data_IF_116188718881
#
_entry.id   IF_116188718881
#
_cell.length_a   1.000
_cell.length_b   1.000
_cell.length_c   1.000
_cell.angle_alpha   90.00
_cell.angle_beta   90.00
_cell.angle_gamma   90.00
#
_symmetry.space_group_name_H-M   'P 1'
#
loop_
_entity.id
_entity.type
_entity.pdbx_description
1 polymer ?
#
# COMPACT_ATOMS: atom_id res chain seq x y z
N UNK A 1 6.53 5.57 -4.26
CA UNK A 1 6.02 6.36 -2.68
C UNK A 1 4.64 5.98 -2.60
N UNK A 2 4.57 5.43 -1.16
CA UNK A 2 3.29 4.88 -0.27
C UNK A 2 2.16 6.00 0.16
N UNK A 3 0.99 5.47 -0.55
CA UNK A 3 -0.34 6.58 -0.44
C UNK A 3 -0.79 5.85 0.99
N UNK A 4 -0.75 6.77 1.90
CA UNK A 4 -1.48 6.77 3.22
C UNK A 4 -3.11 7.06 3.42
N UNK A 5 -3.51 5.87 2.68
CA UNK A 5 -4.83 5.37 2.69
C UNK A 5 -5.42 5.84 4.60
N UNK A 6 -5.15 5.46 5.28
CA UNK A 6 -6.04 6.12 6.74
C UNK A 6 -6.35 7.44 6.62
N UNK A 7 -5.53 7.81 5.72
CA UNK A 7 -5.48 9.88 5.77
C UNK A 7 -5.89 10.05 4.81
N UNK A 8 -6.11 9.33 3.18
CA UNK A 8 -6.82 10.10 2.47
C UNK A 8 -8.43 9.30 2.03
N UNK A 9 -8.98 9.93 1.16
CA UNK A 9 -10.52 9.15 0.80
C UNK A 9 -10.12 8.31 -0.30
N UNK A 10 -10.72 7.25 -0.30
CA UNK A 10 -10.49 6.06 -1.52
C UNK A 10 -10.94 7.17 -2.51
N UNK A 11 -11.71 7.55 -2.57
CA UNK A 11 -12.60 7.85 -4.35
C UNK A 11 -11.21 8.57 -5.03
N UNK A 12 -10.52 9.71 -3.95
CA UNK A 12 -9.34 10.58 -4.39
C UNK A 12 -8.53 10.22 -4.93
N UNK A 13 -8.14 9.35 -3.99
CA UNK A 13 -6.68 8.08 -4.58
C UNK A 13 -7.51 7.63 -5.55
N UNK A 14 -8.38 6.77 -6.02
CA UNK A 14 -8.82 5.96 -7.42
C UNK A 14 -8.43 7.16 -8.20
N UNK A 15 -9.47 8.20 -8.48
CA UNK A 15 -8.98 9.13 -9.32
C UNK A 15 -7.86 10.16 -9.47
N UNK A 16 -7.30 9.94 -9.18
CA UNK A 16 -5.48 10.41 -8.96
C UNK A 16 -5.05 9.41 -10.19
N UNK A 17 -4.95 8.00 -9.02
CA UNK A 17 -4.06 6.53 -10.09
C UNK A 17 -4.69 6.61 -11.46
N UNK A 18 -6.48 6.84 -11.36
CA UNK A 18 -6.65 6.85 -12.62
C UNK A 18 -6.55 7.34 -13.33
N UNK A 19 -6.16 8.62 -13.20
CA UNK A 19 -5.65 9.94 -14.54
C UNK A 19 -4.39 9.62 -14.37
N UNK A 20 -3.16 9.63 -13.11
CA UNK A 20 -2.09 8.92 -13.55
C UNK A 20 -1.93 7.75 -14.20
N UNK A 21 -2.70 6.49 -14.80
CA UNK A 21 -2.91 5.36 -15.40
C UNK A 21 -3.07 5.39 -16.64
N UNK A 22 -4.10 6.69 -16.98
CA UNK A 22 -4.48 7.43 -18.87
C UNK A 22 -2.86 7.97 -19.37
N UNK A 23 -2.43 9.29 -18.05
CA UNK A 23 -1.09 9.94 -18.58
C UNK A 23 -0.07 8.71 -18.44
N UNK A 24 0.13 7.81 -18.28
CA UNK A 24 1.01 6.88 -18.23
C UNK A 24 1.08 5.98 -19.20
N UNK A 25 0.17 5.68 -20.03
CA UNK A 25 -0.48 5.01 -20.90
C UNK A 25 -0.26 3.15 -20.25
N UNK A 26 -1.21 3.26 -18.84
CA UNK A 26 -1.20 2.14 -18.44
C UNK A 26 -0.06 1.55 -17.56
N UNK A 27 0.93 2.22 -16.54
CA UNK A 27 2.01 1.97 -15.69
C UNK A 27 1.76 2.61 -14.48
N UNK A 28 0.75 2.73 -13.78
CA UNK A 28 0.01 3.17 -12.58
C UNK A 28 -0.48 1.67 -12.08
N UNK A 29 0.85 1.95 -10.69
CA UNK A 29 0.60 1.24 -9.46
C UNK A 29 -0.06 2.45 -7.94
N UNK A 30 -0.98 1.26 -7.76
CA UNK A 30 -1.05 2.01 -5.83
C UNK A 30 -0.51 0.99 -5.03
N UNK A 31 0.39 1.85 -4.19
CA UNK A 31 0.68 0.85 -2.88
C UNK A 31 0.03 2.02 -1.58
N UNK A 32 -1.00 1.19 -1.28
CA UNK A 32 -1.58 1.40 -0.06
C UNK A 32 -0.81 1.01 1.21
N UNK A 33 -0.82 2.31 2.17
CA UNK A 33 -0.19 1.91 3.62
C UNK A 33 -1.14 2.62 4.55
N UNK A 34 -1.03 2.19 5.83
CA UNK A 34 -1.41 2.86 7.05
C UNK A 34 -1.14 4.20 7.57
N UNK A 35 0.80 4.66 6.79
CA UNK A 35 0.52 5.59 7.47
C UNK A 35 1.86 4.96 8.73
N UNK A 36 3.00 5.56 9.19
CA UNK A 36 3.73 5.35 9.79
C UNK A 36 3.84 6.91 10.88
N UNK A 37 3.75 7.84 10.17
CA UNK A 37 3.50 9.50 10.88
C UNK A 37 2.24 9.30 11.44
N UNK A 38 1.87 9.08 12.38
CA UNK A 38 1.06 9.77 13.35
C UNK A 38 0.17 10.82 13.28
N UNK A 39 1.28 11.93 12.82
CA UNK A 39 0.60 12.91 13.18
C UNK A 39 -0.43 13.38 12.10
N UNK A 40 -0.33 12.69 10.71
CA UNK A 40 -1.33 12.84 9.75
C UNK A 40 -2.76 12.57 10.10
N UNK A 41 -3.38 12.12 11.22
CA UNK A 41 -4.11 11.85 11.42
C UNK A 41 -4.91 13.30 11.85
N UNK A 42 -4.43 13.41 13.15
CA UNK A 42 -5.15 14.66 13.54
C UNK A 42 -5.23 15.93 12.96
N UNK A 43 -4.38 15.78 11.84
CA UNK A 43 -4.57 17.03 10.81
C UNK A 43 -5.56 16.99 9.87
N UNK A 44 -5.66 15.81 9.46
CA UNK A 44 -6.72 15.47 8.71
C UNK A 44 -8.32 15.41 9.37
N UNK A 45 -8.14 15.14 10.97
CA UNK A 45 -9.36 15.20 11.49
C UNK A 45 -9.66 13.61 12.24
N UNK A 46 -8.61 12.98 11.89
CA UNK A 46 -9.03 11.28 11.92
C UNK A 46 -8.31 11.18 13.51
N UNK A 47 -9.26 9.78 14.73
CA UNK A 47 -8.39 9.61 15.58
C UNK A 47 -7.48 8.10 15.19
N UNK A 48 -6.15 8.59 16.12
CA UNK A 48 -5.33 7.19 16.13
C UNK A 48 -5.56 6.35 16.40
N UNK A 49 -6.90 6.08 17.46
CA UNK A 49 -7.53 4.70 17.96
C UNK A 49 -8.02 4.19 16.99
N UNK A 50 -8.50 4.81 15.93
CA UNK A 50 -9.10 4.51 14.72
C UNK A 50 -8.25 3.89 13.35
N UNK A 51 -7.19 3.71 14.56
CA UNK A 51 -5.53 3.67 12.85
C UNK A 51 -6.03 1.91 12.21
N UNK A 52 -6.44 1.07 12.81
CA UNK A 52 -6.85 0.05 11.46
C UNK A 52 -7.85 -0.09 11.29
N UNK A 53 -8.72 0.53 11.63
CA UNK A 53 -10.35 0.53 11.29
C UNK A 53 -10.18 0.87 10.26
N UNK A 54 -9.72 2.59 10.13
CA UNK A 54 -9.82 3.54 9.11
C UNK A 54 -9.01 2.42 7.81
N UNK A 55 -8.22 2.10 7.81
CA UNK A 55 -7.27 1.98 6.67
C UNK A 55 -8.28 0.15 6.09
N UNK A 56 -8.93 -0.62 7.01
CA UNK A 56 -8.98 -1.55 6.88
C UNK A 56 -11.19 -1.02 5.99
N UNK A 57 -11.32 -0.31 6.71
CA UNK A 57 -12.56 0.39 5.91
C UNK A 57 -12.07 0.58 4.37
N UNK A 58 -11.06 1.42 4.88
CA UNK A 58 -10.78 2.95 3.17
C UNK A 58 -10.44 1.60 2.28
N UNK A 59 -9.46 0.26 2.59
CA UNK A 59 -9.64 -0.15 1.38
C UNK A 59 -10.04 -0.99 0.71
N UNK A 60 -10.84 -1.61 1.75
CA UNK A 60 -11.85 -2.10 1.23
C UNK A 60 -13.23 -1.31 0.06
N UNK A 61 -13.19 -0.08 0.51
CA UNK A 61 -13.86 0.63 -0.72
C UNK A 61 -12.89 1.35 -1.49
N UNK A 62 -12.13 1.28 -1.53
CA UNK A 62 -11.09 1.42 -2.67
C UNK A 62 -10.48 0.12 -3.71
N UNK A 63 -11.19 -0.72 -3.03
CA UNK A 63 -11.19 -2.19 -3.74
C UNK A 63 -12.50 -2.14 -4.93
N UNK A 64 -13.43 -2.03 -4.07
CA UNK A 64 -14.88 -1.72 -4.70
C UNK A 64 -14.75 -0.83 -5.93
N UNK A 65 -14.00 0.16 -5.80
CA UNK A 65 -14.03 1.53 -6.43
C UNK A 65 -13.29 1.21 -8.09
N UNK A 66 -12.20 0.05 -7.38
CA UNK A 66 -11.83 -0.22 -8.19
C UNK A 66 -12.32 -1.64 -9.46
N UNK A 67 -13.09 -2.21 -9.20
CA UNK A 67 -14.36 -3.28 -9.71
C UNK A 67 -14.80 -3.37 -10.06
N UNK A 68 -15.66 -1.67 -9.53
CA UNK A 68 -17.43 -1.29 -10.16
C UNK A 68 -17.29 -0.08 -10.80
N UNK A 69 -17.27 0.07 -11.94
CA UNK A 69 -17.67 2.07 -11.99
C UNK A 69 -18.79 2.17 -11.17
N UNK A 70 -19.72 1.77 -10.88
CA UNK A 70 -21.05 2.08 -10.15
C UNK A 70 -20.53 1.84 -9.04
N UNK A 71 -20.74 2.72 -7.51
CA UNK A 71 -20.48 1.64 -6.05
C UNK A 71 -22.22 2.57 -5.81
N UNK A 72 -22.03 1.76 -4.57
CA UNK A 72 -23.12 1.78 -2.80
C UNK A 72 -22.31 1.51 -1.74
N UNK A 73 -21.99 2.25 -1.22
CA UNK A 73 -21.18 2.22 -0.09
C UNK A 73 -21.82 3.28 1.41
N UNK A 74 -21.26 2.12 2.08
CA UNK A 74 -22.27 2.99 3.30
C UNK A 74 -20.88 2.30 4.91
N UNK A 75 -19.94 3.64 5.43
CA UNK A 75 -19.40 2.86 6.05
C UNK A 75 -18.98 4.05 7.48
N UNK A 76 -18.34 3.48 8.74
CA UNK A 76 -18.28 4.81 9.63
C UNK A 76 -16.95 6.04 9.53
N UNK A 77 -16.17 5.80 7.82
CA UNK A 77 -15.27 7.42 8.51
C UNK A 77 -15.22 7.97 7.57
N UNK A 78 -16.13 7.98 6.35
CA UNK A 78 -16.69 8.46 5.20
C UNK A 78 -18.40 8.75 4.86
N UNK A 79 -18.99 9.53 4.54
CA UNK A 79 -19.77 9.99 3.58
C UNK A 79 -20.63 8.89 2.83
N UNK A 80 -21.70 8.03 2.99
CA UNK A 80 -22.65 7.24 1.97
C UNK A 80 -22.35 7.42 0.63
N UNK A 81 -21.95 6.65 -0.08
CA UNK A 81 -22.23 6.62 -1.64
C UNK A 81 -23.66 5.97 -2.07
N UNK A 82 -24.38 6.23 -3.20
CA UNK A 82 -25.80 5.57 -3.55
C UNK A 82 -25.67 5.29 -4.90
N UNK A 83 -25.26 4.89 -6.22
CA UNK A 83 -25.24 4.07 -7.04
C UNK A 83 -24.15 5.74 -7.69
N UNK A 84 -23.04 5.92 -6.65
CA UNK A 84 -22.54 6.53 -7.43
C UNK A 84 -21.17 6.58 -8.52
N UNK A 85 -21.38 6.80 -9.87
CA UNK A 85 -20.39 6.31 -10.91
C UNK A 85 -18.85 7.56 -10.49
N UNK A 86 -17.52 6.73 -10.50
CA UNK A 86 -16.23 7.30 -10.46
C UNK A 86 -15.68 7.04 -11.24
N UNK A 87 -15.35 8.23 -11.85
CA UNK A 87 -14.26 8.76 -13.21
C UNK A 87 -13.27 9.60 -12.54
N UNK A 88 -12.08 9.58 -13.66
CA UNK A 88 -11.98 8.57 -14.12
C UNK A 88 -11.56 7.40 -14.39
N UNK A 89 -12.17 6.55 -15.56
CA UNK A 89 -11.77 5.11 -15.13
C UNK A 89 -9.75 4.42 -15.56
N UNK A 90 -9.36 3.81 -15.07
CA UNK A 90 -7.93 3.95 -15.81
C UNK A 90 -7.87 3.27 -17.01
N UNK A 91 -7.07 3.26 -17.82
CA UNK A 91 -6.96 2.58 -19.27
C UNK A 91 -6.30 0.96 -18.84
N UNK A 92 -6.02 0.16 -17.66
CA UNK A 92 -5.58 -0.98 -17.44
C UNK A 92 -7.04 -1.59 -16.88
N UNK A 93 -7.76 -2.89 -17.27
CA UNK A 93 -8.53 -3.73 -17.17
C UNK A 93 -8.91 -3.29 -15.36
N UNK A 94 -7.62 -3.27 -15.05
CA UNK A 94 -8.10 -3.31 -12.99
C UNK A 94 -6.53 -2.82 -13.21
N UNK A 95 -6.34 -1.70 -12.18
CA UNK A 95 -5.50 -0.81 -11.54
C UNK A 95 -5.01 -1.77 -10.05
N UNK A 96 -3.17 -1.98 -10.35
CA UNK A 96 -2.80 -2.56 -9.36
C UNK A 96 -2.97 -1.92 -7.91
N UNK A 97 -3.40 -2.56 -6.99
CA UNK A 97 -3.36 -2.40 -5.70
C UNK A 97 -2.68 -3.40 -4.62
N UNK A 98 -1.08 -2.28 -4.20
CA UNK A 98 0.07 -3.46 -3.56
C UNK A 98 -0.86 -3.08 -1.85
N UNK A 99 -0.67 -3.74 -0.68
CA UNK A 99 -0.37 -3.63 -0.01
C UNK A 99 0.86 -3.46 0.62
N UNK A 100 1.63 -2.02 1.68
CA UNK A 100 2.89 -1.58 1.94
C UNK A 100 2.52 -1.78 3.57
N UNK A 101 3.37 -2.55 3.80
CA UNK A 101 4.28 -3.08 5.07
C UNK A 101 5.27 -2.73 5.58
N UNK A 102 5.57 -2.13 7.19
CA UNK A 102 6.53 -2.24 7.88
C UNK A 102 7.24 -3.96 8.62
N UNK A 103 6.50 -3.87 9.72
CA UNK A 103 7.06 -5.13 10.30
C UNK A 103 5.76 -5.55 11.20
N UNK A 104 4.79 -5.26 11.34
CA UNK A 104 3.82 -6.05 12.10
C UNK A 104 2.85 -6.96 11.25
N UNK A 105 2.84 -8.17 12.07
CA UNK A 105 2.67 -9.46 11.59
C UNK A 105 1.18 -9.31 11.29
N UNK A 106 -0.07 -8.33 11.65
CA UNK A 106 -1.41 -8.64 11.63
C UNK A 106 -1.17 -8.11 9.72
N UNK A 107 -0.28 -7.04 9.49
CA UNK A 107 -0.79 -6.63 8.30
C UNK A 107 0.02 -7.17 7.04
N UNK A 108 0.96 -8.49 7.16
CA UNK A 108 1.02 -9.27 6.03
C UNK A 108 -0.35 -10.50 6.66
N UNK A 109 -0.69 -10.69 7.37
CA UNK A 109 -1.73 -11.75 7.55
C UNK A 109 -2.97 -10.90 6.87
N UNK A 110 -3.32 -9.59 7.10
CA UNK A 110 -4.46 -8.34 6.30
C UNK A 110 -4.20 -8.47 4.86
N UNK A 111 -2.26 -8.36 4.10
CA UNK A 111 -2.59 -8.22 2.73
C UNK A 111 -3.27 -9.95 2.33
N UNK A 112 -2.57 -11.26 2.82
CA UNK A 112 -2.60 -12.23 2.73
C UNK A 112 -3.81 -12.31 1.92
N UNK A 113 -4.41 -12.65 3.67
CA UNK A 113 -6.29 -12.49 3.35
C UNK A 113 -7.28 -12.10 2.11
N UNK A 114 -6.74 -10.44 2.06
CA UNK A 114 -7.16 -10.02 0.58
C UNK A 114 -6.78 -10.33 -0.83
N UNK A 115 -6.40 -11.24 -0.71
CA UNK A 115 -5.12 -11.85 -1.84
C UNK A 115 -4.30 -10.44 -2.50
N UNK A 116 -3.86 -9.48 -1.94
CA UNK A 116 -3.56 -8.47 -2.58
C UNK A 116 -1.96 -8.50 -2.55
N UNK A 117 -0.82 -8.45 -3.93
CA UNK A 117 0.13 -8.27 -3.58
C UNK A 117 1.20 -7.31 -2.43
N UNK A 118 1.92 -7.47 -1.67
CA UNK A 118 2.53 -7.18 -0.54
C UNK A 118 3.82 -6.37 -1.38
N UNK A 119 3.82 -4.92 -0.13
CA UNK A 119 5.07 -4.44 -0.33
C UNK A 119 6.10 -4.41 0.82
N UNK A 120 6.82 -4.94 0.95
CA UNK A 120 7.75 -4.67 2.09
C UNK A 120 8.78 -3.96 2.22
N UNK A 121 8.84 -2.89 3.59
CA UNK A 121 9.31 -1.71 3.78
C UNK A 121 10.68 -2.33 4.32
N UNK A 122 11.70 -2.70 3.68
CA UNK A 122 13.01 -2.93 4.25
C UNK A 122 13.49 -1.55 4.64
N UNK A 123 13.36 -0.78 5.50
CA UNK A 123 14.31 0.54 5.48
C UNK A 123 15.45 0.19 6.45
N UNK A 124 15.72 -1.06 7.39
CA UNK A 124 16.34 -1.06 7.73
C UNK A 124 16.74 -1.97 8.47
N UNK A 125 18.01 -2.92 8.90
CA UNK A 125 18.48 -4.08 9.20
C UNK A 125 18.30 -4.89 8.62
N UNK A 126 18.62 -6.36 8.30
CA UNK A 126 18.66 -7.58 7.61
C UNK A 126 17.27 -7.85 6.90
N UNK A 127 17.37 -7.89 5.60
CA UNK A 127 16.43 -8.59 4.46
C UNK A 127 15.79 -9.79 5.31
N UNK A 128 16.57 -10.68 6.12
CA UNK A 128 15.64 -12.35 6.34
C UNK A 128 14.86 -12.29 7.13
N UNK A 129 15.42 -10.80 8.13
CA UNK A 129 13.95 -11.02 9.43
C UNK A 129 12.89 -10.40 8.59
N UNK A 130 12.39 -10.36 7.71
CA UNK A 130 11.04 -10.71 6.98
C UNK A 130 9.99 -12.01 6.86
N UNK A 131 11.50 -12.85 6.70
CA UNK A 131 11.12 -13.90 6.02
C UNK A 131 9.73 -14.89 6.53
N UNK A 132 10.55 -14.97 8.26
CA UNK A 132 8.74 -15.45 8.92
C UNK A 132 7.50 -14.83 8.78
N UNK A 133 7.49 -13.05 8.36
CA UNK A 133 6.17 -12.63 8.27
C UNK A 133 5.16 -12.92 6.80
N UNK A 134 6.30 -12.78 5.75
CA UNK A 134 6.35 -13.62 4.55
C UNK A 134 5.57 -14.71 4.48
N UNK A 135 5.92 -15.24 5.38
CA UNK A 135 5.51 -16.86 5.53
C UNK A 135 4.21 -16.55 5.99
N UNK A 136 3.70 -16.20 7.15
CA UNK A 136 2.45 -15.42 7.44
C UNK A 136 1.78 -14.86 6.29
N UNK A 137 2.13 -14.02 5.28
CA UNK A 137 1.28 -13.27 4.16
C UNK A 137 0.56 -14.75 3.35
N UNK A 138 1.49 -15.62 2.94
CA UNK A 138 1.18 -16.35 2.63
C UNK A 138 0.31 -17.83 3.15
N UNK A 139 0.62 -17.97 4.39
CA UNK A 139 -0.41 -18.73 4.79
C UNK A 139 -1.88 -18.30 4.68
N UNK A 140 -2.10 -17.50 4.94
CA UNK A 140 -2.99 -16.83 5.37
C UNK A 140 -3.50 -16.25 3.97
N UNK A 141 -3.48 -15.71 2.65
CA UNK A 141 -3.92 -16.17 1.49
C UNK A 141 -4.06 -17.01 1.13
N UNK A 142 -3.07 -18.60 1.44
CA UNK A 142 -3.31 -19.66 0.80
C UNK A 142 -4.89 -20.47 1.68
N UNK A 143 -4.92 -19.71 2.92
CA UNK A 143 -6.27 -19.92 3.92
C UNK A 143 -7.46 -19.41 3.39
N UNK A 144 -7.23 -18.19 2.90
CA UNK A 144 -8.10 -17.65 1.88
C UNK A 144 -9.20 -18.07 0.75
N UNK A 145 -8.24 -18.93 0.42
CA UNK A 145 -8.11 -19.75 -1.02
C UNK A 145 -7.75 -18.62 -2.39
N UNK A 146 -6.41 -18.40 -1.55
CA UNK A 146 -5.91 -17.37 -3.13
C UNK A 146 -4.89 -18.30 -3.33
N UNK A 147 -4.88 -18.49 -5.12
CA UNK A 147 -3.67 -19.41 -5.43
C UNK A 147 -2.02 -18.88 -4.98
N UNK A 148 -1.36 -19.01 -4.67
CA UNK A 148 0.30 -18.90 -4.65
C UNK A 148 0.71 -18.09 -5.16
N UNK A 149 0.62 -18.65 -6.52
CA UNK A 149 1.30 -17.87 -7.76
C UNK A 149 0.92 -16.41 -8.06
N UNK A 150 -0.38 -15.96 -7.13
CA UNK A 150 -1.19 -14.56 -7.10
C UNK A 150 -0.48 -13.61 -6.52
N UNK A 151 0.05 -14.23 -5.22
CA UNK A 151 0.44 -13.90 -3.97
C UNK A 151 2.29 -13.42 -4.34
N UNK A 152 1.97 -11.90 -4.90
CA UNK A 152 3.56 -11.45 -5.19
C UNK A 152 3.64 -10.25 -4.01
N UNK A 153 5.41 -10.78 -3.65
CA UNK A 153 6.28 -10.12 -2.64
C UNK A 153 7.18 -8.91 -3.62
N UNK A 154 6.89 -7.76 -3.19
CA UNK A 154 7.92 -6.44 -3.49
C UNK A 154 8.64 -6.37 -1.92
N UNK A 155 10.14 -5.71 -2.38
CA UNK A 155 10.74 -5.17 -1.22
C UNK A 155 11.18 -3.96 -1.98
N UNK A 156 10.63 -2.76 -1.52
CA UNK A 156 10.80 -2.06 -0.95
C UNK A 156 12.83 -1.33 -0.23
N UNK A 157 13.55 -0.55 -0.58
CA UNK A 157 14.59 -0.49 0.18
C UNK A 157 15.19 0.38 -0.34
N UNK A 158 16.62 1.05 0.39
CA UNK A 158 16.91 1.92 0.47
C UNK A 158 18.39 2.00 -0.91
N UNK A 159 18.56 2.62 -1.33
CA UNK A 159 19.16 1.88 -2.29
C UNK A 159 20.26 3.40 -2.70
N UNK A 160 21.47 3.53 -3.31
CA UNK A 160 22.47 4.17 -4.06
C UNK A 160 23.32 3.67 -5.33
N UNK A 161 23.15 4.01 -6.83
CA UNK A 161 23.68 3.80 -7.44
C UNK A 161 24.97 4.69 -8.03
N UNK A 162 26.29 4.18 -8.17
CA UNK A 162 27.26 4.93 -8.71
C UNK A 162 28.42 3.64 -9.81
N UNK A 163 29.26 4.59 -10.57
CA UNK A 163 30.02 3.72 -11.51
C UNK A 163 30.79 2.55 -11.07
N UNK A 164 30.98 2.60 -8.90
CA UNK A 164 31.30 1.40 -8.79
C UNK A 164 31.42 1.00 -7.25
N UNK A 165 31.10 -0.21 -6.92
CA UNK A 165 30.65 0.00 -5.50
C UNK A 165 31.12 -0.05 -4.34
N UNK A 166 32.51 0.63 -4.26
CA UNK A 166 33.16 1.28 -3.41
C UNK A 166 32.81 3.26 -3.48
N UNK A 167 32.61 3.47 -4.49
CA UNK A 167 32.19 4.69 -4.91
C UNK A 167 30.64 5.09 -4.37
N UNK A 168 29.88 4.29 -4.81
CA UNK A 168 28.49 4.30 -3.87
C UNK A 168 28.52 4.35 -2.40
N UNK A 169 29.18 3.27 -1.97
CA UNK A 169 29.56 3.32 -0.09
C UNK A 169 29.78 4.45 -0.07
N UNK A 170 31.01 4.98 -0.61
CA UNK A 170 32.31 6.21 -0.01
C UNK A 170 30.61 7.38 -0.23
N UNK A 171 29.84 7.73 -0.96
CA UNK A 171 29.26 8.98 -0.91
C UNK A 171 27.79 8.51 -0.32
N UNK A 172 26.88 7.22 -0.14
CA UNK A 172 26.04 6.78 0.70
C UNK A 172 25.72 7.25 1.79
N UNK A 173 27.06 6.24 2.20
CA UNK A 173 27.26 6.06 3.34
C UNK A 173 27.06 6.82 4.92
N UNK A 174 27.75 8.02 4.34
CA UNK A 174 27.70 8.83 5.60
C UNK A 174 26.46 9.79 5.75
N UNK A 175 25.46 10.12 4.49
CA UNK A 175 24.22 10.86 5.27
C UNK A 175 23.03 9.77 5.22
N UNK A 176 23.46 8.10 4.81
CA UNK A 176 22.59 7.12 5.75
C UNK A 176 22.75 6.84 7.08
N UNK A 177 23.73 6.93 7.58
CA UNK A 177 24.67 7.20 8.98
C UNK A 177 24.09 8.03 9.92
N UNK A 178 24.08 9.44 9.33
CA UNK A 178 23.37 10.48 9.87
C UNK A 178 22.17 10.47 10.36
N UNK A 179 21.43 9.92 9.27
CA UNK A 179 19.96 9.57 8.91
C UNK A 179 19.23 8.51 9.96
N UNK A 180 20.12 7.39 9.82
CA UNK A 180 19.81 5.88 10.63
C UNK A 180 20.65 5.81 12.10
N UNK A 181 21.27 6.44 12.67
CA UNK A 181 21.90 6.77 14.15
C UNK A 181 21.78 7.78 14.70
#
# INVERSE_FOLDING_TARGET
AVTVLSAADPVRVFQEYATLDIISKGRAEIVAGRGSFIDAFPLFGFNTQDYDALFEEKVKLLLEIRDHETVTWKGKFRAELIQQAIYPRPVQDQLPVWIGVGGTPQSFIRAGKLGLPLMVAVIGGETRRFRPLIDLYYEAGEKAGHPREKLKVGLHSLGFVADTTSKAKNLYFPGYQEMMG
#
